data_IF_022296911073
#
_entry.id   IF_022296911073
#
_cell.length_a   1.000
_cell.length_b   1.000
_cell.length_c   1.000
_cell.angle_alpha   90.00
_cell.angle_beta   90.00
_cell.angle_gamma   90.00
#
_symmetry.space_group_name_H-M   'P 1'
#
loop_
_entity.id
_entity.type
_entity.pdbx_description
1 polymer ?
#
# COMPACT_ATOMS: atom_id res chain seq x y z
N UNK A 1 -52.82 -51.91 0.85
CA UNK A 1 -51.80 -51.20 -0.27
C UNK A 1 -52.30 -49.38 -0.33
N UNK A 2 -51.32 -48.75 0.10
CA UNK A 2 -51.32 -47.12 -0.10
C UNK A 2 -50.54 -46.56 -1.17
N UNK A 3 -50.95 -45.67 -1.97
CA UNK A 3 -50.61 -45.38 -3.01
C UNK A 3 -49.66 -44.12 -2.48
N UNK A 4 -48.20 -44.36 -3.09
CA UNK A 4 -47.26 -43.29 -2.64
C UNK A 4 -47.25 -42.08 -3.17
N UNK A 5 -47.71 -41.24 -2.46
CA UNK A 5 -47.59 -39.70 -2.70
C UNK A 5 -46.04 -39.32 -3.28
N UNK A 6 -45.52 -39.28 -4.38
CA UNK A 6 -44.56 -38.61 -5.21
C UNK A 6 -45.06 -37.44 -4.92
N UNK A 7 -44.19 -36.45 -4.03
CA UNK A 7 -43.98 -35.00 -4.23
C UNK A 7 -43.48 -34.38 -5.06
N UNK A 8 -44.12 -33.94 -6.22
CA UNK A 8 -43.41 -33.39 -7.40
C UNK A 8 -42.43 -32.05 -7.00
N UNK A 9 -41.55 -32.11 -6.55
CA UNK A 9 -40.57 -31.12 -6.31
C UNK A 9 -40.14 -30.19 -7.78
N UNK A 10 -40.41 -28.89 -7.64
CA UNK A 10 -40.57 -28.09 -9.08
C UNK A 10 -38.62 -28.24 -8.98
N UNK A 11 -38.39 -28.45 -10.15
CA UNK A 11 -37.22 -27.62 -10.36
C UNK A 11 -37.13 -26.13 -10.05
N UNK A 12 -35.68 -25.68 -8.91
CA UNK A 12 -35.80 -24.16 -8.77
C UNK A 12 -35.65 -23.85 -10.03
N UNK A 13 -36.48 -22.66 -9.77
CA UNK A 13 -36.75 -21.70 -10.94
C UNK A 13 -35.30 -21.09 -11.41
N UNK A 14 -34.90 -21.08 -12.51
CA UNK A 14 -33.59 -19.94 -13.02
C UNK A 14 -33.75 -19.29 -12.58
N UNK A 15 -32.35 -18.73 -11.89
CA UNK A 15 -31.79 -17.36 -11.39
C UNK A 15 -32.41 -16.72 -12.51
N UNK A 16 -33.52 -15.73 -12.93
CA UNK A 16 -33.54 -14.49 -13.67
C UNK A 16 -32.41 -13.30 -13.59
N UNK A 17 -31.13 -13.39 -13.88
CA UNK A 17 -30.65 -12.29 -14.40
C UNK A 17 -30.89 -11.23 -14.85
N UNK A 18 -30.59 -9.93 -14.73
CA UNK A 18 -31.14 -8.71 -15.33
C UNK A 18 -30.18 -8.85 -16.71
N UNK A 19 -30.68 -8.02 -17.78
CA UNK A 19 -29.47 -8.04 -19.03
C UNK A 19 -28.05 -7.45 -19.09
N UNK A 20 -28.15 -6.44 -17.59
CA UNK A 20 -26.42 -6.47 -17.20
C UNK A 20 -25.61 -7.75 -16.63
N UNK A 21 -26.67 -8.23 -15.77
CA UNK A 21 -25.70 -9.24 -15.10
C UNK A 21 -25.65 -10.29 -15.71
N UNK A 22 -25.95 -10.55 -17.00
CA UNK A 22 -26.24 -11.54 -18.30
C UNK A 22 -24.97 -11.11 -19.00
N UNK A 23 -25.22 -9.94 -18.95
CA UNK A 23 -23.78 -9.41 -20.08
C UNK A 23 -22.29 -9.45 -19.08
N UNK A 24 -22.49 -9.47 -17.55
CA UNK A 24 -21.17 -9.68 -16.86
C UNK A 24 -21.28 -10.92 -16.85
N UNK A 25 -22.22 -12.14 -16.79
CA UNK A 25 -21.78 -13.11 -16.41
C UNK A 25 -21.63 -14.21 -18.17
N UNK A 26 -21.80 -13.73 -19.26
CA UNK A 26 -20.89 -14.25 -20.19
C UNK A 26 -19.97 -13.55 -20.18
N UNK A 27 -18.95 -12.75 -20.12
CA UNK A 27 -17.67 -12.43 -19.70
C UNK A 27 -16.68 -13.39 -18.90
N UNK A 28 -17.64 -14.22 -18.00
CA UNK A 28 -16.81 -15.17 -17.14
C UNK A 28 -17.34 -16.89 -17.78
N UNK A 29 -18.39 -16.95 -18.27
CA UNK A 29 -18.09 -18.46 -19.34
C UNK A 29 -17.44 -18.38 -20.19
N UNK A 30 -16.87 -17.42 -21.06
CA UNK A 30 -16.28 -17.68 -22.34
C UNK A 30 -14.59 -17.28 -22.10
N UNK A 31 -14.29 -16.49 -21.43
CA UNK A 31 -13.04 -15.82 -20.87
C UNK A 31 -12.91 -15.70 -19.52
N UNK A 32 -12.58 -16.00 -18.27
CA UNK A 32 -12.43 -15.95 -16.82
C UNK A 32 -11.75 -14.83 -17.03
N UNK A 33 -12.02 -13.74 -16.02
CA UNK A 33 -11.75 -11.98 -15.77
C UNK A 33 -11.41 -11.21 -16.59
N UNK A 34 -12.56 -11.31 -17.79
CA UNK A 34 -12.82 -10.21 -18.67
C UNK A 34 -13.28 -9.10 -17.87
N UNK A 35 -14.78 -9.47 -17.02
CA UNK A 35 -15.51 -8.74 -15.68
C UNK A 35 -14.34 -7.84 -15.26
N UNK A 36 -13.36 -8.59 -14.88
CA UNK A 36 -12.48 -7.89 -13.79
C UNK A 36 -11.41 -6.55 -14.58
N UNK A 37 -11.57 -6.88 -15.87
CA UNK A 37 -11.23 -5.30 -16.65
C UNK A 37 -12.18 -4.21 -16.78
N UNK A 38 -13.79 -4.50 -17.05
CA UNK A 38 -14.68 -3.55 -16.95
C UNK A 38 -14.71 -3.18 -15.14
N UNK A 39 -14.45 -4.21 -14.06
CA UNK A 39 -14.53 -3.51 -12.93
C UNK A 39 -13.11 -2.77 -12.47
N UNK A 40 -12.71 -2.65 -13.26
CA UNK A 40 -11.17 -2.00 -13.41
C UNK A 40 -10.87 -0.27 -13.25
N UNK A 41 -12.24 0.03 -14.27
CA UNK A 41 -12.63 1.57 -14.59
C UNK A 41 -13.52 2.03 -13.30
N UNK A 42 -14.09 1.33 -12.05
CA UNK A 42 -15.04 1.38 -11.06
C UNK A 42 -13.99 2.13 -9.86
N UNK A 43 -14.44 2.99 -9.17
CA UNK A 43 -13.66 3.25 -8.34
C UNK A 43 -14.07 2.18 -7.09
N UNK A 44 -13.46 2.60 -5.74
CA UNK A 44 -13.68 1.93 -4.79
C UNK A 44 -15.53 1.73 -4.65
N UNK A 45 -15.62 2.99 -4.20
CA UNK A 45 -16.92 3.33 -3.61
C UNK A 45 -18.10 2.99 -5.08
N UNK A 46 -17.85 2.80 -6.10
CA UNK A 46 -18.39 2.11 -7.18
C UNK A 46 -18.77 0.72 -6.80
N UNK A 47 -17.84 -0.22 -6.87
CA UNK A 47 -17.75 -1.28 -6.18
C UNK A 47 -18.10 -2.03 -5.37
N UNK A 48 -18.62 -0.66 -4.17
CA UNK A 48 -19.45 -1.25 -3.38
C UNK A 48 -20.74 -1.00 -3.50
N UNK A 49 -21.22 0.02 -4.07
CA UNK A 49 -22.37 -0.09 -4.96
C UNK A 49 -23.07 -1.08 -5.51
N UNK A 50 -22.17 -1.19 -6.45
CA UNK A 50 -22.59 -2.39 -7.57
C UNK A 50 -22.55 -3.68 -6.79
N UNK A 51 -22.02 -4.19 -5.99
CA UNK A 51 -22.49 -5.18 -4.98
C UNK A 51 -23.32 -5.01 -4.03
N UNK A 52 -24.11 -3.70 -3.91
CA UNK A 52 -25.48 -4.24 -3.32
C UNK A 52 -26.47 -4.01 -4.16
N UNK A 53 -26.44 -4.30 -5.37
CA UNK A 53 -27.80 -4.28 -7.11
C UNK A 53 -28.42 -5.49 -6.35
N UNK A 54 -27.15 -6.63 -6.50
CA UNK A 54 -27.79 -7.97 -6.41
C UNK A 54 -26.78 -8.76 -6.01
N UNK A 55 -27.01 -10.57 -5.73
CA UNK A 55 -26.22 -11.40 -4.91
C UNK A 55 -25.36 -12.19 -6.13
N UNK A 56 -25.56 -11.57 -7.57
CA UNK A 56 -24.23 -12.18 -8.36
C UNK A 56 -23.46 -10.99 -8.39
N UNK A 57 -23.54 -9.60 -8.08
CA UNK A 57 -23.08 -8.37 -8.51
C UNK A 57 -22.26 -8.96 -7.18
N UNK A 58 -22.44 -8.77 -6.21
CA UNK A 58 -21.38 -8.77 -4.88
C UNK A 58 -20.75 -9.90 -5.06
N UNK A 59 -20.81 -11.58 -5.39
CA UNK A 59 -20.26 -12.26 -5.58
C UNK A 59 -19.27 -12.15 -6.58
N UNK A 60 -19.59 -11.51 -7.67
CA UNK A 60 -18.55 -10.72 -9.03
C UNK A 60 -17.67 -9.40 -8.16
N UNK A 61 -18.01 -8.75 -7.35
CA UNK A 61 -17.14 -7.49 -7.00
C UNK A 61 -16.22 -8.37 -5.83
N UNK A 62 -16.56 -9.28 -5.01
CA UNK A 62 -15.67 -9.86 -4.10
C UNK A 62 -15.04 -10.32 -4.48
N UNK A 63 -14.62 -11.26 -5.38
CA UNK A 63 -14.01 -12.09 -6.15
C UNK A 63 -12.90 -10.83 -7.23
N UNK A 64 -13.43 -10.13 -7.49
CA UNK A 64 -12.77 -8.89 -8.01
C UNK A 64 -12.11 -8.02 -7.05
N UNK A 65 -12.15 -7.55 -5.63
CA UNK A 65 -11.95 -6.84 -4.73
C UNK A 65 -10.52 -8.24 -3.95
N UNK A 66 -11.08 -9.57 -4.05
CA UNK A 66 -10.15 -10.54 -3.18
C UNK A 66 -8.74 -10.42 -4.01
N UNK A 67 -8.54 -10.43 -5.47
CA UNK A 67 -7.68 -10.30 -6.41
C UNK A 67 -7.05 -8.81 -6.03
N UNK A 68 -7.41 -7.79 -6.52
CA UNK A 68 -7.12 -6.61 -6.72
C UNK A 68 -6.07 -6.32 -5.28
N UNK A 69 -7.17 -6.86 -4.34
CA UNK A 69 -6.50 -5.72 -3.08
C UNK A 69 -5.33 -7.36 -2.04
N UNK A 70 -5.42 -8.12 -3.07
CA UNK A 70 -4.28 -9.34 -2.31
C UNK A 70 -3.24 -9.09 -1.58
N UNK A 71 -3.11 -8.36 -0.81
CA UNK A 71 -1.70 -8.32 -0.11
C UNK A 71 -0.74 -9.43 -0.23
N UNK A 72 -0.98 -10.64 -0.16
CA UNK A 72 0.35 -11.31 -0.51
C UNK A 72 1.14 -11.13 -2.15
N UNK A 73 -0.06 -11.15 -2.45
CA UNK A 73 0.61 -10.70 -3.99
C UNK A 73 1.67 -9.24 -4.24
N UNK A 74 0.82 -8.22 -3.95
CA UNK A 74 1.21 -6.97 -3.47
C UNK A 74 2.79 -7.39 -2.39
N UNK A 75 3.03 -7.85 -1.92
CA UNK A 75 4.14 -7.92 -0.91
C UNK A 75 5.22 -8.72 -1.40
N UNK A 76 4.88 -9.73 -2.32
CA UNK A 76 5.25 -10.39 -3.29
C UNK A 76 6.65 -10.04 -4.48
N UNK A 77 6.15 -8.52 -4.37
CA UNK A 77 7.30 -7.78 -5.07
C UNK A 77 8.55 -7.38 -4.18
N UNK A 78 8.58 -7.33 -3.18
CA UNK A 78 9.63 -7.01 -1.93
C UNK A 78 10.38 -8.74 -1.01
N UNK A 79 9.05 -9.27 -1.31
CA UNK A 79 9.36 -10.81 -0.33
C UNK A 79 9.23 -11.90 -0.91
N UNK A 80 10.61 -12.70 -0.75
CA UNK A 80 9.70 -14.32 -1.25
C UNK A 80 9.41 -15.31 -0.92
N UNK A 81 8.84 -14.99 0.54
CA UNK A 81 7.68 -15.46 1.65
C UNK A 81 7.01 -14.35 2.25
N UNK A 82 6.51 -13.86 1.29
CA UNK A 82 5.10 -12.84 1.76
C UNK A 82 4.38 -12.88 3.11
N UNK A 83 4.04 -14.19 3.15
CA UNK A 83 3.04 -15.17 4.12
C UNK A 83 4.11 -14.97 5.80
N UNK A 84 5.20 -14.94 5.59
CA UNK A 84 6.54 -15.29 6.49
C UNK A 84 6.67 -13.49 6.98
N UNK A 85 6.62 -12.37 6.22
CA UNK A 85 6.96 -11.34 6.27
C UNK A 85 5.23 -11.14 7.22
N UNK A 86 4.53 -11.28 6.58
CA UNK A 86 3.12 -10.66 7.55
C UNK A 86 3.75 -11.34 9.12
N UNK A 87 3.94 -12.64 9.14
CA UNK A 87 4.18 -13.29 10.79
C UNK A 87 4.94 -11.94 11.55
N UNK A 88 6.04 -11.90 10.63
CA UNK A 88 6.51 -10.63 11.36
C UNK A 88 6.17 -9.55 11.94
N UNK A 89 5.10 -9.08 10.90
CA UNK A 89 4.55 -7.93 11.47
C UNK A 89 3.46 -8.41 12.71
N UNK A 90 3.06 -8.98 12.53
CA UNK A 90 2.61 -10.03 13.99
C UNK A 90 2.67 -10.23 14.71
N UNK A 91 4.43 -10.29 15.11
CA UNK A 91 5.29 -10.49 16.22
C UNK A 91 5.82 -8.94 16.61
N UNK A 92 6.26 -8.18 15.62
CA UNK A 92 6.43 -6.87 15.69
C UNK A 92 5.88 -5.98 16.33
N UNK A 93 4.51 -6.27 15.69
CA UNK A 93 3.43 -4.97 15.84
C UNK A 93 3.78 -3.60 15.11
N UNK A 94 4.44 -4.13 13.75
CA UNK A 94 5.11 -3.17 12.93
C UNK A 94 4.21 -3.13 11.72
N UNK A 95 3.98 -2.25 10.64
CA UNK A 95 2.94 -1.32 10.10
C UNK A 95 3.47 -1.00 8.93
N UNK A 96 3.44 -1.38 7.43
CA UNK A 96 3.52 -0.64 6.13
C UNK A 96 2.90 0.84 5.92
N UNK A 97 3.88 1.70 5.61
CA UNK A 97 3.17 3.18 5.48
C UNK A 97 3.69 3.73 3.96
N UNK A 98 2.97 4.73 3.51
CA UNK A 98 4.23 5.27 2.62
C UNK A 98 3.47 4.76 1.03
N UNK A 99 4.04 5.48 0.38
CA UNK A 99 3.93 5.91 -0.90
C UNK A 99 2.99 4.33 -1.85
N UNK A 100 3.67 3.35 -1.59
CA UNK A 100 3.37 1.95 -1.75
C UNK A 100 1.74 1.41 -0.94
N UNK A 101 1.83 1.56 -0.19
CA UNK A 101 0.48 1.40 0.50
C UNK A 101 -0.35 2.35 -0.40
N UNK A 102 -0.33 3.43 -0.94
CA UNK A 102 -1.39 4.40 -1.31
C UNK A 102 -1.13 2.97 -2.82
N UNK A 103 -0.43 2.87 -3.60
CA UNK A 103 -0.44 2.00 -4.76
C UNK A 103 -1.23 1.11 -4.26
N UNK A 104 -1.23 0.04 -3.38
CA UNK A 104 -1.98 -0.78 -2.97
C UNK A 104 -3.40 -0.57 -3.02
N UNK A 105 -3.96 0.37 -2.51
CA UNK A 105 -5.71 0.92 -2.37
C UNK A 105 -5.84 1.54 -3.37
N UNK A 106 -4.85 2.29 -4.11
CA UNK A 106 -5.08 2.34 -5.93
C UNK A 106 -5.46 1.53 -6.83
N UNK A 107 -4.80 0.41 -6.44
CA UNK A 107 -5.29 -0.86 -7.47
C UNK A 107 -4.21 -1.15 -8.39
N UNK A 108 -2.95 0.17 -8.36
CA UNK A 108 -1.68 0.06 -9.13
C UNK A 108 -0.81 -0.68 -8.82
N UNK A 109 0.55 -0.92 -9.57
CA UNK A 109 1.00 -1.64 -9.45
C UNK A 109 2.14 -1.10 -8.27
N UNK A 110 2.71 -1.50 -7.66
CA UNK A 110 4.17 -1.12 -6.94
C UNK A 110 4.95 -0.45 -7.43
N UNK A 111 5.48 0.62 -7.43
CA UNK A 111 6.19 1.52 -7.76
C UNK A 111 7.48 1.14 -7.36
N UNK A 112 7.97 -0.41 -8.28
CA UNK A 112 9.49 -0.96 -7.09
C UNK A 112 10.96 -0.38 -7.30
N UNK A 113 10.94 0.92 -8.00
CA UNK A 113 11.61 2.36 -7.91
C UNK A 113 12.00 3.22 -6.43
N UNK A 114 10.52 3.02 -5.66
CA UNK A 114 10.61 3.41 -4.82
C UNK A 114 10.36 2.74 -3.35
N UNK A 115 10.84 3.27 -2.30
CA UNK A 115 10.86 2.18 -1.08
C UNK A 115 9.44 1.57 -0.30
N UNK A 116 9.84 0.71 0.37
CA UNK A 116 8.61 0.14 0.96
C UNK A 116 9.08 0.55 2.66
N UNK A 117 8.27 1.16 3.11
CA UNK A 117 8.49 1.78 4.64
C UNK A 117 7.61 0.95 5.62
N UNK A 118 8.83 0.60 6.51
CA UNK A 118 7.85 -0.19 7.82
C UNK A 118 8.17 0.73 8.87
N UNK A 119 7.50 0.50 9.79
CA UNK A 119 7.17 1.06 11.02
C UNK A 119 6.92 0.57 12.39
N UNK A 120 7.99 0.55 13.15
CA UNK A 120 8.37 -0.46 14.26
C UNK A 120 8.32 0.05 15.31
N UNK A 121 8.33 -0.43 16.75
CA UNK A 121 8.91 0.02 18.06
C UNK A 121 10.63 -0.74 17.67
N UNK A 122 11.29 -0.50 19.49
CA UNK A 122 12.59 -0.29 18.88
C UNK A 122 12.52 -2.06 18.77
N UNK A 123 11.92 -2.44 19.93
CA UNK A 123 11.36 -4.27 20.14
C UNK A 123 11.39 -5.12 18.95
N UNK A 124 10.54 -4.67 18.05
CA UNK A 124 10.30 -5.19 16.45
C UNK A 124 11.53 -4.75 15.85
N UNK A 125 12.86 -3.99 15.84
CA UNK A 125 13.37 -3.75 14.53
C UNK A 125 14.52 -5.11 14.61
N UNK A 126 14.92 -5.75 15.52
CA UNK A 126 15.66 -7.21 15.52
C UNK A 126 14.97 -8.13 14.76
N UNK A 127 14.00 -8.52 15.32
CA UNK A 127 13.12 -9.58 14.71
C UNK A 127 13.29 -9.04 12.72
N UNK A 128 12.48 -7.62 12.25
CA UNK A 128 12.56 -7.39 11.01
C UNK A 128 13.47 -7.30 10.68
N UNK A 129 14.99 -7.02 11.33
CA UNK A 129 16.58 -6.90 10.57
C UNK A 129 16.85 -8.88 9.90
N UNK A 130 16.58 -9.16 11.03
CA UNK A 130 16.96 -10.91 11.00
C UNK A 130 16.44 -11.34 9.79
N UNK A 131 14.84 -10.99 9.61
CA UNK A 131 13.83 -11.51 8.47
C UNK A 131 14.45 -10.93 7.25
N UNK A 132 14.84 -9.92 7.15
CA UNK A 132 14.73 -9.18 5.77
C UNK A 132 16.33 -9.07 5.76
N UNK A 133 17.63 -9.73 6.10
CA UNK A 133 18.62 -10.34 6.14
C UNK A 133 18.74 -11.99 5.24
N UNK A 134 17.94 -12.90 6.18
CA UNK A 134 17.19 -14.02 5.47
C UNK A 134 16.82 -13.70 4.33
N UNK A 135 15.94 -12.90 3.92
CA UNK A 135 15.35 -12.81 2.50
C UNK A 135 16.23 -12.20 1.49
N UNK A 136 17.37 -11.89 1.93
CA UNK A 136 18.33 -11.69 0.88
C UNK A 136 18.56 -10.21 0.73
N UNK A 137 18.07 -9.21 1.71
CA UNK A 137 18.39 -7.68 2.09
C UNK A 137 19.73 -7.74 2.57
N UNK A 138 20.39 -6.35 2.18
CA UNK A 138 21.52 -5.86 2.61
C UNK A 138 21.17 -4.92 3.02
N UNK A 139 21.87 -4.45 4.09
CA UNK A 139 22.04 -3.11 5.12
C UNK A 139 22.59 -1.95 4.10
N UNK A 140 22.17 -1.15 4.54
CA UNK A 140 22.61 0.02 3.30
C UNK A 140 23.08 1.66 4.31
N UNK A 141 24.28 2.18 4.44
CA UNK A 141 25.06 2.57 5.65
C UNK A 141 24.90 4.24 4.53
N UNK A 142 24.38 5.50 4.68
CA UNK A 142 24.30 6.82 4.06
C UNK A 142 26.07 7.69 4.21
N UNK A 143 26.54 7.13 5.20
CA UNK A 143 27.48 7.81 5.85
C UNK A 143 28.71 7.36 5.96
N UNK A 144 29.09 6.31 6.04
CA UNK A 144 30.03 5.92 6.04
C UNK A 144 30.96 5.04 4.67
N UNK A 145 31.94 4.74 4.72
CA UNK A 145 33.11 4.74 3.77
C UNK A 145 32.34 3.28 3.43
N UNK A 146 32.81 3.74 1.38
CA UNK A 146 32.08 2.34 0.56
C UNK A 146 32.92 0.83 0.99
N UNK A 147 33.90 0.83 1.79
CA UNK A 147 34.56 -0.10 2.48
C UNK A 147 34.14 -1.19 3.87
N UNK A 148 33.31 -0.43 4.57
CA UNK A 148 33.15 -1.20 5.77
C UNK A 148 31.08 -2.05 5.24
N UNK A 149 31.29 -3.19 4.69
CA UNK A 149 30.32 -4.02 4.34
C UNK A 149 30.14 -4.97 5.61
N UNK A 150 30.77 -5.01 6.43
CA UNK A 150 30.96 -5.93 7.33
C UNK A 150 30.54 -5.62 8.76
N UNK A 151 29.65 -4.42 9.60
CA UNK A 151 29.25 -4.43 10.77
C UNK A 151 27.85 -5.23 10.85
N UNK A 152 27.42 -5.94 11.70
CA UNK A 152 26.85 -7.17 11.58
C UNK A 152 25.41 -5.87 11.87
N UNK A 153 24.40 -5.84 11.24
CA UNK A 153 23.09 -5.13 11.45
C UNK A 153 22.20 -5.45 12.77
N UNK A 154 23.00 -6.75 13.92
CA UNK A 154 22.42 -6.70 14.79
C UNK A 154 23.52 -5.62 15.90
N UNK A 155 24.72 -5.20 15.80
CA UNK A 155 25.21 -3.98 16.68
C UNK A 155 24.48 -3.26 16.16
N UNK A 156 24.37 -2.47 15.02
CA UNK A 156 22.93 -1.08 14.89
C UNK A 156 22.16 -1.46 15.65
N UNK A 157 20.77 -2.67 15.86
CA UNK A 157 19.65 -2.70 16.22
C UNK A 157 20.06 -2.84 17.85
N UNK A 158 21.16 -3.47 18.77
CA UNK A 158 21.91 -2.97 20.08
C UNK A 158 21.82 -1.93 20.51
N UNK A 159 22.62 -1.13 19.01
CA UNK A 159 22.68 0.48 19.81
C UNK A 159 21.82 1.34 19.98
N UNK A 160 20.72 1.28 19.31
CA UNK A 160 19.10 1.47 19.37
C UNK A 160 18.71 1.38 20.64
N UNK A 161 18.67 0.14 21.08
CA UNK A 161 18.28 -0.33 22.21
C UNK A 161 19.01 0.86 23.20
N UNK A 162 20.13 0.83 23.58
CA UNK A 162 21.13 1.58 23.97
C UNK A 162 20.83 3.51 24.14
N UNK A 163 20.49 3.52 23.01
CA UNK A 163 20.36 5.19 22.98
C UNK A 163 19.66 5.89 23.74
N UNK A 164 20.20 7.52 24.25
CA UNK A 164 19.38 8.14 24.41
C UNK A 164 18.25 8.66 23.50
N UNK A 165 18.13 8.54 22.69
CA UNK A 165 17.44 8.87 21.58
C UNK A 165 15.68 7.97 22.19
N UNK A 166 15.92 7.00 22.78
CA UNK A 166 14.59 6.42 22.90
C UNK A 166 13.85 6.55 24.40
N UNK A 167 14.92 7.19 25.55
CA UNK A 167 14.72 7.95 26.45
C UNK A 167 14.29 9.58 25.97
N UNK A 168 14.67 10.67 25.61
CA UNK A 168 14.11 11.87 24.70
C UNK A 168 13.50 11.83 24.05
N UNK A 169 12.53 10.82 22.87
CA UNK A 169 11.95 11.30 22.28
C UNK A 169 12.24 11.16 20.94
N UNK A 170 13.61 10.37 20.34
CA UNK A 170 14.16 10.97 19.46
C UNK A 170 14.40 12.27 18.39
N UNK A 171 15.37 12.57 17.76
CA UNK A 171 15.74 14.22 17.39
C UNK A 171 14.31 14.54 16.15
N UNK A 172 13.72 13.36 15.64
CA UNK A 172 12.81 13.81 14.99
C UNK A 172 11.42 13.51 15.56
N UNK A 173 10.33 13.87 16.47
CA UNK A 173 9.34 13.13 16.62
C UNK A 173 8.84 12.30 16.71
N UNK A 174 9.97 11.38 17.66
CA UNK A 174 9.49 9.82 17.86
C UNK A 174 10.34 8.90 16.70
N UNK A 175 10.33 9.61 16.00
CA UNK A 175 11.58 8.51 15.09
C UNK A 175 13.01 8.22 16.40
N UNK A 176 13.46 6.90 16.14
CA UNK A 176 14.78 6.61 17.05
C UNK A 176 15.43 6.69 15.56
N UNK A 177 15.97 5.24 14.60
CA UNK A 177 16.46 5.95 13.43
C UNK A 177 15.47 5.32 12.18
N UNK A 178 16.27 4.98 11.25
CA UNK A 178 16.19 4.82 10.10
C UNK A 178 17.08 4.04 9.65
N UNK A 179 16.58 2.66 8.87
CA UNK A 179 17.24 1.60 8.53
C UNK A 179 16.80 1.13 6.97
N UNK A 180 17.81 1.63 6.15
CA UNK A 180 17.75 1.45 4.56
C UNK A 180 18.63 0.14 3.95
N UNK A 181 17.62 -0.91 3.66
CA UNK A 181 17.64 -2.42 2.94
C UNK A 181 17.75 -2.17 1.37
N UNK A 182 18.70 -3.04 0.76
CA UNK A 182 18.69 -3.29 -0.33
C UNK A 182 18.71 -4.44 -1.19
N UNK A 183 18.04 -5.06 -1.93
CA UNK A 183 18.16 -6.28 -2.48
C UNK A 183 18.02 -6.17 -4.03
N UNK A 184 18.99 -7.29 -4.01
CA UNK A 184 19.98 -6.94 -5.82
C UNK A 184 18.68 -8.34 -6.47
N UNK A 185 17.59 -8.01 -7.31
CA UNK A 185 17.02 -8.60 -8.45
C UNK A 185 17.02 -8.43 -9.33
N UNK A 186 17.00 -9.78 -10.33
CA UNK A 186 17.48 -10.02 -11.53
C UNK A 186 16.37 -10.09 -13.01
N UNK A 187 15.94 -9.05 -13.66
CA UNK A 187 14.94 -8.62 -14.23
C UNK A 187 14.97 -10.07 -15.37
N UNK A 188 16.23 -10.19 -15.77
CA UNK A 188 16.54 -11.75 -17.14
C UNK A 188 17.61 -12.07 -16.53
N UNK A 189 17.78 -13.72 -17.03
CA UNK A 189 19.26 -14.19 -16.45
C UNK A 189 20.08 -13.84 -17.47
N UNK A 190 21.01 -13.14 -17.05
CA UNK A 190 22.43 -12.48 -17.33
C UNK A 190 22.79 -10.76 -17.82
N UNK A 191 21.71 -10.33 -17.61
CA UNK A 191 22.30 -8.58 -17.61
C UNK A 191 21.63 -7.55 -16.80
N UNK A 192 20.58 -7.57 -16.34
CA UNK A 192 19.90 -6.89 -15.95
C UNK A 192 19.44 -6.55 -14.00
N UNK A 193 20.22 -5.89 -13.53
CA UNK A 193 19.84 -6.11 -12.10
C UNK A 193 19.03 -4.50 -11.60
N UNK A 194 18.08 -4.86 -11.01
CA UNK A 194 17.39 -3.83 -10.12
C UNK A 194 17.40 -4.12 -8.78
N UNK A 195 16.58 -3.05 -8.24
CA UNK A 195 17.15 -2.78 -6.52
C UNK A 195 15.73 -3.07 -5.74
N UNK A 196 15.55 -3.88 -5.06
CA UNK A 196 14.17 -3.51 -4.14
C UNK A 196 14.82 -2.71 -3.05
N UNK A 197 14.19 -1.54 -2.71
CA UNK A 197 14.52 -1.32 -1.59
C UNK A 197 13.32 -1.11 -0.31
N UNK A 198 13.81 -1.37 1.02
CA UNK A 198 12.80 -1.02 2.32
C UNK A 198 13.30 -0.41 3.37
N UNK A 199 13.02 0.22 3.72
CA UNK A 199 13.02 1.42 4.79
C UNK A 199 12.36 0.93 6.27
N UNK A 200 13.17 0.85 6.94
CA UNK A 200 12.21 0.58 8.52
C UNK A 200 12.99 1.43 9.50
N UNK A 201 11.77 1.99 9.59
CA UNK A 201 11.56 3.37 10.71
C UNK A 201 11.32 2.70 11.73
N UNK A 202 12.30 3.05 13.00
CA UNK A 202 12.30 2.59 14.24
C UNK A 202 11.67 3.73 15.13
N UNK A 203 10.88 3.15 15.88
CA UNK A 203 9.96 4.98 16.53
C UNK A 203 9.85 4.38 18.26
N UNK A 204 9.73 5.39 18.93
CA UNK A 204 9.34 5.11 20.38
C UNK A 204 8.02 5.24 20.83
N UNK A 205 6.74 5.26 19.91
CA UNK A 205 5.40 5.26 19.97
C UNK A 205 5.43 4.28 18.91
N UNK A 206 3.79 4.01 19.65
CA UNK A 206 2.93 2.51 18.43
C UNK A 206 2.96 4.16 17.28
N UNK A 207 3.27 2.44 16.12
CA UNK A 207 3.69 3.08 14.92
C UNK A 207 2.52 3.53 14.18
N UNK A 208 1.37 3.16 14.02
CA UNK A 208 0.19 3.97 13.59
C UNK A 208 -0.18 4.71 14.64
N UNK A 209 -0.02 5.40 15.83
CA UNK A 209 0.36 6.99 16.39
C UNK A 209 0.92 7.42 15.58
N UNK A 210 2.15 7.04 15.61
CA UNK A 210 3.20 7.78 15.29
C UNK A 210 3.07 8.12 13.53
N UNK A 211 2.27 7.20 13.00
CA UNK A 211 1.83 7.85 11.69
C UNK A 211 0.67 8.73 11.08
N UNK A 212 -0.13 8.42 12.18
CA UNK A 212 -1.73 9.45 12.25
C UNK A 212 -0.71 10.64 13.06
N UNK A 213 -0.31 11.17 13.62
CA UNK A 213 0.09 12.39 14.50
C UNK A 213 1.41 12.97 13.12
N UNK A 214 2.57 12.56 12.94
CA UNK A 214 3.78 12.83 12.52
C UNK A 214 3.98 12.69 11.14
N UNK A 215 2.92 12.36 9.85
CA UNK A 215 3.16 12.39 8.66
C UNK A 215 2.45 13.61 8.28
N UNK A 216 3.38 13.96 7.42
CA UNK A 216 3.12 15.39 6.65
C UNK A 216 1.80 15.59 5.97
N UNK A 217 1.10 14.57 5.17
CA UNK A 217 0.02 14.59 4.30
C UNK A 217 -1.01 13.54 4.59
N UNK A 218 -2.36 13.79 4.79
CA UNK A 218 -3.31 12.39 4.59
C UNK A 218 -2.93 11.54 3.52
N UNK A 219 -2.48 11.91 2.60
CA UNK A 219 -2.01 10.60 1.64
C UNK A 219 -1.65 9.57 2.06
N UNK A 220 -0.40 10.17 2.53
CA UNK A 220 0.53 8.61 3.59
C UNK A 220 0.26 8.26 4.17
N UNK A 221 -0.70 8.47 5.08
CA UNK A 221 -0.86 8.02 6.68
C UNK A 221 -1.63 6.49 6.47
N UNK A 222 -2.11 6.13 4.88
CA UNK A 222 -2.80 5.06 5.58
C UNK A 222 -1.73 3.91 5.53
N UNK A 223 -2.14 2.80 6.30
CA UNK A 223 -1.32 1.63 6.84
C UNK A 223 -1.39 0.34 6.27
N UNK A 224 -0.80 -0.62 6.43
CA UNK A 224 -1.21 -2.01 6.23
C UNK A 224 -0.19 -2.58 7.55
N UNK A 225 -1.24 -3.60 7.97
CA UNK A 225 -0.84 -4.29 9.66
C UNK A 225 -0.85 -5.48 9.13
N UNK A 226 -0.50 -6.36 9.73
CA UNK A 226 -0.70 -8.22 9.27
C UNK A 226 -2.18 -8.60 9.50
N UNK A 227 -3.39 -7.79 10.15
CA UNK A 227 -4.48 -8.26 10.13
C UNK A 227 -5.05 -7.83 8.87
N UNK A 228 -4.92 -6.15 9.10
CA UNK A 228 -5.83 -5.40 8.13
C UNK A 228 -5.09 -4.30 7.15
N UNK A 229 -4.91 -3.34 5.78
CA UNK A 229 -5.02 -2.64 5.57
C UNK A 229 -5.66 -1.09 5.80
N UNK A 230 -5.37 0.07 6.15
CA UNK A 230 -6.24 0.90 6.24
C UNK A 230 -6.23 2.31 5.51
N UNK A 231 -7.12 2.51 5.36
CA UNK A 231 -6.83 3.98 4.86
C UNK A 231 -8.17 5.19 5.97
N UNK A 232 -7.37 6.29 6.30
CA UNK A 232 -7.81 6.96 7.36
C UNK A 232 -8.42 8.38 6.49
N UNK A 233 -7.88 7.95 5.47
CA UNK A 233 -9.51 9.63 4.55
C UNK A 233 -9.70 9.12 2.89
N UNK A 234 -10.40 8.18 2.44
CA UNK A 234 -10.39 6.84 1.67
C UNK A 234 -11.11 8.13 0.57
N UNK A 235 -12.03 8.65 1.02
CA UNK A 235 -13.01 9.43 -0.26
C UNK A 235 -11.51 10.24 -0.64
N UNK A 236 -11.47 11.37 0.12
CA UNK A 236 -10.31 12.43 -0.38
C UNK A 236 -9.01 11.50 -0.94
N UNK A 237 -8.77 10.88 -0.67
CA UNK A 237 -7.73 10.08 -1.20
C UNK A 237 -7.91 9.52 -2.67
N UNK A 238 -8.65 8.61 -2.53
CA UNK A 238 -8.83 7.62 -3.75
C UNK A 238 -10.17 8.49 -4.68
N UNK A 239 -11.31 9.07 -4.35
CA UNK A 239 -12.35 9.49 -5.22
C UNK A 239 -11.92 10.77 -5.60
N UNK A 240 -11.52 11.89 -4.55
CA UNK A 240 -11.60 13.23 -4.94
C UNK A 240 -10.08 13.30 -5.40
N UNK A 241 -9.30 12.48 -5.27
CA UNK A 241 -7.77 12.66 -5.47
C UNK A 241 -6.89 13.80 -5.07
N UNK A 242 -7.39 13.73 -3.32
CA UNK A 242 -6.64 15.04 -3.17
C UNK A 242 -5.78 14.67 -1.79
N UNK A 243 -5.05 15.64 -1.57
CA UNK A 243 -4.39 15.27 0.03
C UNK A 243 -4.01 16.27 0.78
N UNK A 244 -4.58 16.64 2.11
CA UNK A 244 -4.84 17.63 2.53
C UNK A 244 -3.19 17.63 3.47
N UNK A 245 -2.58 18.83 3.63
CA UNK A 245 -1.46 18.59 4.42
C UNK A 245 -1.73 18.66 5.97
N UNK A 246 -0.81 17.96 6.45
CA UNK A 246 -0.97 17.99 8.06
C UNK A 246 -0.10 19.52 8.63
N UNK A 247 -0.28 19.92 9.94
CA UNK A 247 0.53 21.01 10.04
C UNK A 247 1.77 21.34 10.67
N UNK A 248 2.41 19.89 10.81
CA UNK A 248 3.62 19.80 10.53
C UNK A 248 4.34 20.06 9.46
N UNK A 249 5.38 21.13 9.09
CA UNK A 249 6.26 21.36 8.45
C UNK A 249 7.18 22.34 8.76
N UNK A 250 8.06 22.23 9.03
CA UNK A 250 9.04 22.74 8.45
C UNK A 250 9.99 22.03 7.56
N UNK A 251 9.37 21.20 6.88
CA UNK A 251 10.39 20.48 5.98
C UNK A 251 10.59 21.07 4.70
N UNK A 252 11.29 22.12 4.93
CA UNK A 252 11.78 22.56 3.74
C UNK A 252 13.20 22.21 2.85
N UNK A 253 13.49 21.20 3.50
CA UNK A 253 14.33 20.67 2.85
C UNK A 253 14.20 18.93 2.64
N UNK A 254 13.36 18.19 2.34
CA UNK A 254 13.36 16.58 2.71
C UNK A 254 12.27 16.53 1.25
N UNK A 255 11.28 17.22 1.01
CA UNK A 255 10.88 17.40 0.03
C UNK A 255 11.18 16.80 -1.89
N UNK A 256 12.41 17.54 -1.97
CA UNK A 256 13.35 17.22 -3.33
C UNK A 256 13.56 15.89 -3.19
N UNK A 257 13.85 15.17 -2.16
CA UNK A 257 14.18 14.06 -2.21
C UNK A 257 13.37 12.56 -1.86
N UNK A 258 12.18 12.79 -2.06
CA UNK A 258 11.08 12.09 -1.84
C UNK A 258 10.31 11.98 -2.92
N UNK A 259 10.61 12.51 -4.11
CA UNK A 259 9.42 12.52 -5.51
C UNK A 259 10.25 12.69 -6.59
N UNK A 260 11.20 13.36 -6.67
CA UNK A 260 11.85 13.17 -7.50
C UNK A 260 11.12 14.07 -8.59
N UNK A 261 11.74 15.06 -9.35
CA UNK A 261 11.73 16.22 -10.42
C UNK A 261 10.73 16.73 -10.99
N UNK A 262 9.45 15.31 -11.21
CA UNK A 262 8.79 15.30 -12.08
C UNK A 262 7.23 14.94 -11.67
N UNK A 263 6.73 15.38 -10.40
CA UNK A 263 5.46 15.77 -9.74
C UNK A 263 4.62 16.86 -9.88
N UNK A 264 3.92 17.22 -10.72
CA UNK A 264 3.49 18.88 -10.43
C UNK A 264 3.01 19.04 -9.29
N UNK A 265 3.42 20.32 -9.00
CA UNK A 265 2.71 21.13 -7.54
C UNK A 265 1.21 20.76 -7.26
N UNK A 266 1.33 20.09 -6.03
CA UNK A 266 -0.36 19.73 -5.72
C UNK A 266 -0.74 21.10 -5.37
N UNK A 267 -2.21 21.48 -6.31
CA UNK A 267 -3.15 22.38 -5.88
C UNK A 267 -3.37 22.86 -4.35
N UNK A 268 -2.72 23.30 -4.10
CA UNK A 268 -2.77 24.04 -2.88
C UNK A 268 -4.41 24.81 -2.66
N UNK A 269 -5.52 24.40 -1.92
CA UNK A 269 -6.57 24.62 -1.71
C UNK A 269 -6.36 25.77 -0.66
N UNK A 270 -6.65 27.11 -0.98
CA UNK A 270 -6.08 28.34 -0.44
C UNK A 270 -7.27 28.52 -0.25
N UNK A 271 -7.84 28.25 1.36
CA UNK A 271 -8.89 28.76 1.55
C UNK A 271 -9.69 30.34 1.67
N UNK A 272 -8.38 31.46 1.13
CA UNK A 272 -8.83 32.31 1.21
C UNK A 272 -8.60 32.95 -0.53
N UNK A 273 -8.81 32.08 -1.51
CA UNK A 273 -9.43 32.31 -3.19
C UNK A 273 -10.34 31.47 -2.90
N UNK A 274 -11.69 32.15 -2.67
CA UNK A 274 -13.06 31.92 -3.29
C UNK A 274 -12.26 31.50 -4.79
N UNK A 275 -13.44 30.47 -5.64
CA UNK A 275 -13.61 29.91 -7.04
C UNK A 275 -13.46 30.86 -8.26
N UNK A 276 -12.06 30.88 -8.45
CA UNK A 276 -12.00 31.39 -9.79
C UNK A 276 -11.51 30.30 -11.05
N UNK A 277 -12.76 30.51 -11.56
CA UNK A 277 -12.92 30.15 -13.31
C UNK A 277 -12.06 30.59 -13.43
N UNK A 278 -11.42 29.36 -14.46
CA UNK A 278 -10.91 29.55 -15.73
C UNK A 278 -10.58 28.25 -16.35
N UNK A 279 -11.55 27.34 -17.12
CA UNK A 279 -11.36 26.60 -18.04
C UNK A 279 -11.67 27.67 -19.28
N UNK A 280 -10.44 27.85 -19.88
CA UNK A 280 -10.49 28.74 -21.01
C UNK A 280 -9.62 28.30 -21.50
N UNK A 281 -8.90 28.57 -22.50
CA UNK A 281 -7.62 28.89 -23.59
C UNK A 281 -6.41 27.43 -23.18
N UNK A 282 -6.81 26.86 -24.07
CA UNK A 282 -5.71 25.95 -25.09
C UNK A 282 -6.10 25.08 -25.78
N UNK A 283 -7.44 25.31 -26.91
CA UNK A 283 -6.95 24.76 -28.59
C UNK A 283 -5.69 25.61 -29.24
N UNK A 284 -4.94 25.09 -29.99
CA UNK A 284 -3.65 25.58 -31.00
C UNK A 284 -2.62 25.44 -30.45
N UNK A 285 -2.20 24.29 -30.30
CA UNK A 285 -0.74 23.96 -30.49
C UNK A 285 -0.51 22.46 -31.40
N UNK A 286 -1.03 22.15 -32.39
CA UNK A 286 -0.14 20.82 -33.18
C UNK A 286 -1.00 21.70 -34.85
N UNK A 287 0.07 21.96 -35.10
CA UNK A 287 0.64 22.24 -36.97
C UNK A 287 1.17 20.90 -37.22
#
# INVERSE_FOLDING_TARGET
MNPAHFVHVSPPNPIKLSAFESFVNSFEIYRPRRSWRLLSYFSARDLVRLGKTSAFMRTVVKGYAANVWNINKFLACWFNRPVDFRSVLALTGAVTTGSQVIQFFDRRRPRLKSDLDIFTRVAGALPLTLYLEADGYRRKYKHWPEHVDNYPSLTDVFSITSSRSFVQGGPFHGIVKVLDFEKAVWLTPGNRVTYRKVQVVVVNKPPIEQIILNFHSTGVMNYISHKQAVSIFPYATFEDRIFYPSRMSPLGSEWKTLVGNQVPRPRIYDRTKGYSSKFADREKACG
#
